data_IF_429851844686
#
_entry.id   IF_429851844686
#
_cell.length_a   1.000
_cell.length_b   1.000
_cell.length_c   1.000
_cell.angle_alpha   90.00
_cell.angle_beta   90.00
_cell.angle_gamma   90.00
#
_symmetry.space_group_name_H-M   'P 1'
#
loop_
_entity.id
_entity.type
_entity.pdbx_description
1 polymer ?
#
# COMPACT_ATOMS: atom_id res chain seq x y z
N UNK A 1 6.88 -5.52 17.60
CA UNK A 1 6.55 -4.55 16.07
C UNK A 1 5.18 -5.52 15.88
N UNK A 2 3.74 -4.34 15.55
CA UNK A 2 3.30 -5.15 15.26
C UNK A 2 3.11 -4.02 14.32
N UNK A 3 2.32 -4.51 12.84
CA UNK A 3 1.81 -3.67 12.00
C UNK A 3 0.98 -3.85 11.70
N UNK A 4 -0.41 -3.23 11.00
CA UNK A 4 -1.44 -3.42 10.29
C UNK A 4 -1.26 -2.69 9.08
N UNK A 5 -1.07 -3.27 7.57
CA UNK A 5 -1.07 -3.00 6.76
C UNK A 5 -2.70 -3.01 6.27
N UNK A 6 -2.82 -1.57 5.82
CA UNK A 6 -4.05 -1.41 5.03
C UNK A 6 -4.15 -1.53 3.42
N UNK A 7 -4.75 -2.65 2.93
CA UNK A 7 -4.55 -2.04 1.48
C UNK A 7 -5.86 -2.78 0.56
N UNK A 8 -6.28 -2.90 -0.47
CA UNK A 8 -7.72 -3.47 -1.18
C UNK A 8 -7.57 -5.12 -1.07
N UNK A 9 -7.41 -5.45 0.48
CA UNK A 9 -7.45 -6.89 0.76
C UNK A 9 -8.57 -7.77 1.01
N UNK A 10 -8.96 -8.74 0.26
CA UNK A 10 -7.94 -9.51 0.15
C UNK A 10 -7.45 -9.08 -1.81
N UNK A 11 -6.50 -9.65 -1.79
CA UNK A 11 -5.60 -8.77 -3.19
C UNK A 11 -6.69 -8.81 -4.14
N UNK A 12 -7.27 -7.90 -5.18
CA UNK A 12 -7.85 -7.71 -6.40
C UNK A 12 -6.60 -7.46 -7.50
N UNK A 13 -6.76 -7.95 -8.77
CA UNK A 13 -5.54 -8.28 -9.66
C UNK A 13 -5.69 -6.63 -9.98
N UNK A 14 -5.16 -5.70 -9.03
CA UNK A 14 -4.27 -4.46 -9.41
C UNK A 14 -3.07 -4.12 -8.86
N UNK A 15 -2.70 -3.02 -9.27
CA UNK A 15 -0.96 -2.75 -8.99
C UNK A 15 -1.06 -2.48 -7.43
N UNK A 16 -2.27 -1.59 -6.81
CA UNK A 16 -2.05 -0.86 -5.48
C UNK A 16 -2.44 -2.51 -4.65
N UNK A 17 -3.04 -3.44 -5.18
CA UNK A 17 -3.77 -4.64 -3.89
C UNK A 17 -2.53 -5.41 -4.41
N UNK A 18 -1.82 -5.74 -5.10
CA UNK A 18 -0.43 -6.89 -5.25
C UNK A 18 0.56 -5.99 -4.57
N UNK A 19 0.66 -4.53 -4.29
CA UNK A 19 1.78 -3.86 -3.65
C UNK A 19 1.88 -3.95 -2.28
N UNK A 20 0.59 -3.91 -1.48
CA UNK A 20 0.13 -3.93 -0.61
C UNK A 20 0.00 -5.28 0.12
N UNK A 21 -0.14 -6.61 -0.65
CA UNK A 21 0.03 -7.73 -0.39
C UNK A 21 1.57 -8.18 -0.51
N UNK A 22 2.30 -7.81 -1.28
CA UNK A 22 3.74 -8.46 -1.02
C UNK A 22 4.42 -7.54 0.27
N UNK A 23 3.99 -5.92 0.26
CA UNK A 23 4.79 -5.24 1.46
C UNK A 23 4.36 -6.59 2.83
N UNK A 24 2.97 -7.05 2.69
CA UNK A 24 2.62 -7.73 4.03
C UNK A 24 3.34 -8.97 4.10
N UNK A 25 3.55 -9.85 3.08
CA UNK A 25 4.40 -10.88 2.97
C UNK A 25 5.68 -10.87 3.36
N UNK A 26 6.35 -9.80 2.87
CA UNK A 26 7.80 -9.18 3.15
C UNK A 26 7.81 -9.21 4.40
N UNK A 27 7.06 -8.55 4.90
CA UNK A 27 6.98 -7.84 7.18
C UNK A 27 6.82 -9.45 7.64
N UNK A 28 6.17 -10.28 6.87
CA UNK A 28 6.07 -12.06 7.59
C UNK A 28 7.10 -12.24 7.67
N UNK A 29 8.12 -12.10 6.54
CA UNK A 29 9.19 -12.99 5.59
C UNK A 29 10.24 -12.47 6.88
N UNK A 30 10.50 -11.45 7.22
CA UNK A 30 11.72 -10.97 7.81
C UNK A 30 11.41 -10.60 9.56
N UNK A 31 10.30 -11.55 9.59
CA UNK A 31 9.29 -11.73 11.09
C UNK A 31 8.97 -10.85 11.80
N UNK A 32 8.59 -9.74 11.38
CA UNK A 32 7.51 -8.55 12.02
C UNK A 32 6.26 -9.23 12.09
N UNK A 33 5.53 -9.11 12.93
CA UNK A 33 3.99 -9.50 13.57
C UNK A 33 3.03 -8.66 12.52
N UNK A 34 2.43 -9.36 11.25
CA UNK A 34 1.80 -8.14 11.38
C UNK A 34 0.28 -8.86 10.31
N UNK A 35 -0.56 -7.93 10.19
CA UNK A 35 -1.83 -8.29 9.86
C UNK A 35 -2.37 -7.62 8.77
N UNK A 36 -3.18 -8.17 7.63
CA UNK A 36 -3.33 -7.31 6.45
C UNK A 36 -5.38 -6.91 7.17
N UNK A 37 -5.50 -6.09 6.25
CA UNK A 37 -7.27 -5.15 6.64
C UNK A 37 -7.39 -4.74 5.42
N UNK A 38 -8.73 -4.79 5.04
CA UNK A 38 -9.13 -4.21 3.74
C UNK A 38 -9.25 -2.49 3.95
N UNK A 39 -8.72 -1.88 3.58
CA UNK A 39 -8.86 -0.27 3.60
C UNK A 39 -9.98 0.48 3.89
N UNK A 40 -11.11 -0.17 3.18
CA UNK A 40 -12.79 0.41 3.24
C UNK A 40 -13.24 -0.13 4.57
N UNK A 41 -12.99 -1.06 4.85
CA UNK A 41 -13.51 -2.27 5.95
C UNK A 41 -13.58 -0.67 7.53
N UNK A 42 -13.81 -0.33 7.99
CA UNK A 42 -13.89 0.44 9.13
C UNK A 42 -14.04 -0.12 10.12
N UNK A 43 -15.10 -1.49 10.50
CA UNK A 43 -15.24 -1.93 11.40
C UNK A 43 -13.91 -3.22 11.90
N UNK A 44 -13.36 -3.81 10.71
CA UNK A 44 -11.96 -4.68 10.79
C UNK A 44 -10.96 -3.78 10.98
N UNK A 45 -10.37 -2.37 10.59
CA UNK A 45 -9.66 -2.00 11.25
C UNK A 45 -9.93 -1.28 12.60
N UNK A 46 -10.69 -1.28 13.11
CA UNK A 46 -11.35 -0.70 14.72
C UNK A 46 -10.97 -1.72 15.59
N UNK A 47 -11.67 -3.02 15.15
CA UNK A 47 -11.44 -4.49 15.70
C UNK A 47 -9.81 -4.56 15.86
N UNK A 48 -9.03 -4.49 14.99
CA UNK A 48 -7.40 -4.86 15.08
C UNK A 48 -7.08 -3.72 16.08
N UNK A 49 -7.29 -2.41 16.03
CA UNK A 49 -6.97 -1.10 17.23
C UNK A 49 -7.12 -2.01 18.13
N UNK A 50 -8.07 -2.57 18.57
CA UNK A 50 -8.63 -2.89 20.22
C UNK A 50 -7.84 -3.93 20.44
N UNK A 51 -7.71 -5.18 19.38
CA UNK A 51 -7.22 -6.45 20.13
C UNK A 51 -6.09 -6.77 19.17
N UNK A 52 -5.64 -6.52 18.35
CA UNK A 52 -4.04 -6.57 17.61
C UNK A 52 -3.20 -5.14 18.38
N UNK A 53 -4.00 -3.88 18.52
CA UNK A 53 -2.91 -3.23 18.96
C UNK A 53 -2.10 -2.90 18.30
N UNK A 54 -1.81 -2.48 16.70
CA UNK A 54 -0.41 -2.24 16.17
C UNK A 54 0.09 -0.89 16.61
N UNK A 55 1.50 -1.27 16.66
CA UNK A 55 2.27 -0.23 16.84
C UNK A 55 2.47 0.80 15.75
N UNK A 56 2.46 0.63 14.56
CA UNK A 56 2.32 1.08 13.40
C UNK A 56 0.94 0.99 11.90
N UNK A 57 0.00 1.63 11.99
CA UNK A 57 -0.52 1.38 10.59
C UNK A 57 0.04 1.59 9.41
N UNK A 58 0.30 0.89 8.66
CA UNK A 58 0.80 1.03 7.28
C UNK A 58 -0.31 0.95 6.07
N UNK A 59 -0.52 2.29 5.21
CA UNK A 59 -1.16 2.09 4.50
C UNK A 59 -0.94 2.22 3.19
N UNK A 60 -1.32 1.22 1.85
CA UNK A 60 -1.28 1.19 0.86
C UNK A 60 -2.03 2.01 -0.10
N UNK A 61 -1.96 2.73 -1.14
CA UNK A 61 -2.57 3.79 -1.76
C UNK A 61 -2.13 4.63 -2.89
N UNK A 62 -2.71 5.70 -2.65
CA UNK A 62 -2.98 6.88 -3.97
C UNK A 62 -3.23 8.00 -2.48
N UNK A 63 -3.06 9.50 -3.11
CA UNK A 63 -3.08 10.54 -2.35
C UNK A 63 -4.89 10.76 -1.59
N UNK A 64 -5.84 10.07 -2.60
CA UNK A 64 -6.93 9.88 -2.48
C UNK A 64 -7.46 9.22 -1.31
N UNK A 65 -6.77 8.26 -0.93
CA UNK A 65 -7.02 7.61 0.11
C UNK A 65 -6.62 7.85 1.49
N UNK A 66 -6.31 8.70 1.45
CA UNK A 66 -5.49 9.50 2.85
C UNK A 66 -6.38 9.54 3.97
N UNK A 67 -7.93 9.93 3.90
CA UNK A 67 -9.11 9.67 4.60
C UNK A 67 -9.01 8.18 5.37
N UNK A 68 -9.03 7.55 4.33
CA UNK A 68 -9.36 5.64 4.90
C UNK A 68 -7.68 5.30 5.43
N UNK A 69 -6.42 5.83 5.18
CA UNK A 69 -5.14 5.36 5.40
C UNK A 69 -4.40 5.89 6.45
N UNK A 70 -5.21 7.17 6.32
CA UNK A 70 -4.13 8.02 7.61
C UNK A 70 -5.23 9.08 8.32
N UNK A 71 -6.10 9.51 7.65
CA UNK A 71 -6.97 10.15 9.10
C UNK A 71 -7.97 9.33 9.74
N UNK A 72 -8.64 8.19 9.32
CA UNK A 72 -9.39 6.94 10.12
C UNK A 72 -8.36 6.36 11.10
N UNK A 73 -7.13 5.68 10.85
CA UNK A 73 -6.48 5.46 11.83
C UNK A 73 -5.85 6.69 13.10
N UNK A 74 -5.42 7.62 12.71
CA UNK A 74 -5.43 8.76 13.52
C UNK A 74 -6.46 9.51 14.74
N UNK A 75 -7.13 8.94 14.03
CA UNK A 75 -9.02 9.53 15.11
C UNK A 75 -8.87 8.37 16.17
N UNK A 76 -8.05 7.51 15.92
CA UNK A 76 -8.28 6.10 17.06
C UNK A 76 -7.12 6.30 17.56
N UNK A 77 -6.01 7.00 17.60
CA UNK A 77 -4.71 7.29 18.25
C UNK A 77 -4.05 6.66 17.38
N UNK A 78 -4.00 6.16 16.55
CA UNK A 78 -3.02 5.04 15.92
C UNK A 78 -1.56 5.83 15.12
N UNK A 79 -0.38 5.44 15.17
CA UNK A 79 -0.03 5.96 14.04
C UNK A 79 0.52 5.51 12.67
N UNK A 80 -0.23 6.75 11.80
CA UNK A 80 -0.17 5.79 10.18
C UNK A 80 0.96 6.35 9.31
N UNK A 81 1.55 5.26 8.94
CA UNK A 81 2.56 5.62 7.98
C UNK A 81 2.02 5.30 6.27
N UNK A 82 1.73 6.39 6.00
CA UNK A 82 1.14 6.29 4.32
C UNK A 82 2.39 5.92 3.32
N UNK A 83 1.71 4.44 2.49
CA UNK A 83 2.65 4.13 0.95
C UNK A 83 2.37 4.96 -0.16
N UNK A 84 2.39 5.84 -0.29
CA UNK A 84 1.64 6.46 -1.50
C UNK A 84 1.85 6.48 -2.66
N UNK A 85 1.58 6.21 -4.02
CA UNK A 85 1.80 7.25 -5.16
C UNK A 85 1.19 8.24 -5.72
N UNK A 86 2.02 8.85 -6.49
CA UNK A 86 1.53 9.87 -7.44
C UNK A 86 1.15 9.57 -9.08
N UNK A 87 -0.40 9.97 -9.30
CA UNK A 87 0.07 9.74 -11.06
C UNK A 87 -0.65 11.80 -11.20
N UNK A 88 0.61 11.79 -11.43
CA UNK A 88 0.13 13.54 -11.96
C UNK A 88 0.53 14.47 -10.93
N UNK A 89 -0.40 14.52 -10.32
CA UNK A 89 -0.57 16.10 -8.79
C UNK A 89 -1.63 15.47 -7.95
N UNK A 90 -0.62 15.70 -6.89
CA UNK A 90 -1.20 15.62 -5.50
C UNK A 90 -1.91 16.73 -5.42
N UNK A 91 -3.37 16.69 -5.40
CA UNK A 91 -4.89 17.96 -5.72
C UNK A 91 -5.19 18.11 -4.39
N UNK A 92 -5.00 17.17 -3.38
CA UNK A 92 -5.66 17.60 -1.93
C UNK A 92 -4.87 16.72 -0.79
N UNK A 93 -5.48 17.24 0.38
CA UNK A 93 -4.63 16.84 1.52
C UNK A 93 -2.91 16.73 1.98
N UNK A 94 -2.34 18.32 0.93
CA UNK A 94 -1.15 18.66 1.27
C UNK A 94 -0.43 18.77 2.60
N UNK A 95 -1.44 19.17 3.47
CA UNK A 95 -1.14 19.43 4.80
C UNK A 95 -1.32 18.50 5.78
N UNK A 96 -2.12 17.39 5.31
CA UNK A 96 -2.11 16.23 6.01
C UNK A 96 -0.95 15.76 6.10
N UNK A 97 -0.43 15.13 4.80
CA UNK A 97 0.24 14.75 4.62
C UNK A 97 2.06 15.66 4.74
N UNK A 98 2.09 16.60 4.54
CA UNK A 98 3.19 17.41 5.26
C UNK A 98 3.56 16.95 7.01
N UNK A 99 2.29 16.99 7.19
CA UNK A 99 2.63 17.07 8.80
C UNK A 99 2.77 15.70 9.28
N UNK A 100 2.90 14.82 8.51
CA UNK A 100 3.54 13.05 8.98
C UNK A 100 4.52 13.56 9.44
N UNK A 101 5.22 12.76 10.23
CA UNK A 101 6.29 12.19 10.66
C UNK A 101 7.62 11.26 9.24
N UNK A 102 6.57 10.74 8.86
CA UNK A 102 6.55 9.95 7.64
C UNK A 102 6.20 9.40 6.54
N UNK A 103 6.45 9.50 5.25
CA UNK A 103 5.50 9.32 3.96
C UNK A 103 6.66 8.63 3.07
N UNK A 104 5.86 7.06 2.90
CA UNK A 104 6.54 6.61 2.25
C UNK A 104 6.16 6.76 0.38
N UNK A 105 6.59 6.50 -0.14
CA UNK A 105 6.63 6.64 -1.74
C UNK A 105 7.36 5.58 -2.65
N UNK A 106 6.87 5.23 -3.70
CA UNK A 106 7.14 4.08 -4.10
C UNK A 106 8.29 4.37 -5.30
N UNK A 107 9.12 5.75 -5.52
CA UNK A 107 10.27 6.07 -6.42
C UNK A 107 10.33 7.46 -5.93
N UNK A 108 12.05 7.86 -6.54
CA UNK A 108 12.20 9.15 -5.97
C UNK A 108 11.18 10.14 -7.74
N UNK A 109 11.17 9.71 -8.70
CA UNK A 109 10.44 10.41 -9.12
C UNK A 109 8.93 10.67 -8.48
N UNK A 110 8.20 9.91 -7.81
CA UNK A 110 6.90 10.11 -6.99
C UNK A 110 7.54 11.23 -5.55
N UNK A 111 8.51 10.91 -4.99
CA UNK A 111 9.09 11.68 -4.14
C UNK A 111 9.14 13.02 -5.13
N UNK A 112 9.82 13.52 -5.82
CA UNK A 112 10.25 14.59 -6.31
C UNK A 112 9.02 15.77 -7.07
N UNK A 113 7.80 14.74 -7.39
CA UNK A 113 6.40 14.67 -7.38
C UNK A 113 5.43 15.66 -6.02
N UNK A 114 5.56 14.77 -5.21
CA UNK A 114 5.18 15.03 -3.85
C UNK A 114 5.95 16.82 -3.71
N UNK A 115 7.53 16.50 -3.99
CA UNK A 115 8.02 18.30 -3.61
C UNK A 115 7.89 19.13 -4.34
N UNK A 116 7.68 18.76 -5.36
CA UNK A 116 6.83 20.02 -6.04
C UNK A 116 5.70 19.96 -6.40
N UNK A 117 4.49 20.13 -5.47
CA UNK A 117 3.28 20.31 -4.66
C UNK A 117 3.23 20.02 -3.51
N UNK A 118 4.28 20.52 -3.03
CA UNK A 118 4.60 21.87 -1.51
C UNK A 118 4.73 20.29 -0.52
N UNK A 119 5.15 18.85 -0.30
CA UNK A 119 5.20 18.54 1.04
C UNK A 119 6.29 18.10 0.70
N UNK A 120 6.85 18.46 2.29
CA UNK A 120 8.63 18.21 2.59
C UNK A 120 9.44 16.63 2.17
N UNK A 121 10.57 17.05 1.38
CA UNK A 121 11.36 16.39 1.41
C UNK A 121 11.94 15.47 2.32
N UNK A 122 12.04 16.28 3.37
CA UNK A 122 13.04 15.60 4.66
C UNK A 122 12.16 14.15 5.56
N UNK A 123 10.95 13.98 4.92
CA UNK A 123 10.17 13.46 5.84
C UNK A 123 9.48 11.95 4.76
N UNK A 124 9.44 12.42 3.23
CA UNK A 124 9.51 12.03 2.40
C UNK A 124 10.46 10.30 1.89
N UNK A 125 10.41 9.25 2.34
CA UNK A 125 11.33 8.55 1.69
C UNK A 125 10.66 7.23 1.05
N UNK A 126 11.28 7.27 -0.28
CA UNK A 126 11.53 5.89 -1.53
C UNK A 126 11.70 4.47 -0.85
N UNK A 127 10.77 3.82 -0.77
CA UNK A 127 10.45 2.60 -0.34
C UNK A 127 9.98 2.02 -2.13
N UNK A 128 10.77 1.50 -2.66
CA UNK A 128 10.76 1.08 -3.66
C UNK A 128 9.68 -0.71 -3.83
N UNK A 129 8.36 -0.44 -4.77
CA UNK A 129 7.87 -1.83 -4.99
C UNK A 129 9.01 -2.94 -5.31
N UNK A 130 8.56 -4.06 -4.09
CA UNK A 130 9.01 -5.36 -4.41
C UNK A 130 8.68 -6.05 -5.48
N UNK A 131 9.00 -7.17 -6.21
CA UNK A 131 9.02 -7.89 -7.02
C UNK A 131 8.87 -9.34 -6.24
N UNK A 132 7.90 -10.18 -6.29
CA UNK A 132 8.25 -11.45 -6.30
C UNK A 132 8.45 -12.11 -7.10
N UNK A 133 10.21 -12.98 -7.17
CA UNK A 133 10.26 -13.34 -8.55
C UNK A 133 9.94 -14.55 -8.66
N UNK A 134 9.31 -15.33 -7.35
CA UNK A 134 8.59 -16.43 -7.68
C UNK A 134 7.84 -17.07 -8.30
N UNK A 135 6.67 -15.95 -8.43
CA UNK A 135 5.40 -15.42 -8.87
C UNK A 135 5.70 -14.99 -10.41
N UNK A 136 6.60 -13.82 -10.94
CA UNK A 136 6.95 -12.83 -11.52
C UNK A 136 7.74 -13.72 -12.25
N UNK A 137 7.76 -14.92 -12.91
CA UNK A 137 8.37 -15.95 -13.72
C UNK A 137 7.85 -15.82 -15.42
N UNK A 138 8.54 -16.22 -16.05
CA UNK A 138 7.68 -16.17 -17.58
C UNK A 138 7.22 -17.75 -16.94
N UNK A 139 5.73 -18.03 -18.06
CA UNK A 139 4.98 -19.31 -18.09
C UNK A 139 5.26 -19.68 -19.90
N UNK A 140 5.21 -20.96 -19.62
CA UNK A 140 4.92 -21.65 -21.00
C UNK A 140 3.40 -21.28 -21.21
N UNK A 141 3.38 -20.83 -22.87
CA UNK A 141 2.11 -20.94 -23.68
C UNK A 141 0.89 -22.12 -23.21
N UNK A 142 1.45 -23.41 -23.03
CA UNK A 142 0.56 -24.15 -22.31
C UNK A 142 0.08 -24.38 -20.71
N UNK A 143 0.81 -23.32 -20.74
CA UNK A 143 0.24 -23.12 -18.59
C UNK A 143 -1.24 -22.78 -18.54
N UNK A 144 -1.86 -23.79 -18.09
CA UNK A 144 -3.60 -23.64 -17.98
C UNK A 144 -4.11 -22.25 -18.09
N UNK A 145 -3.02 -21.62 -16.78
CA UNK A 145 -3.84 -20.03 -16.81
C UNK A 145 -3.53 -19.21 -17.60
N UNK A 146 -2.27 -19.66 -18.46
CA UNK A 146 -1.98 -18.84 -19.92
C UNK A 146 -2.43 -18.84 -21.18
N UNK A 147 -3.31 -20.71 -21.26
CA UNK A 147 -4.37 -20.94 -22.14
C UNK A 147 -5.64 -20.30 -21.78
N UNK A 148 -5.79 -20.09 -21.23
CA UNK A 148 -7.27 -20.10 -19.94
C UNK A 148 -7.37 -18.18 -20.74
N UNK A 149 -6.38 -16.85 -20.42
CA UNK A 149 -6.38 -15.64 -20.40
C UNK A 149 -6.02 -15.52 -22.19
N UNK A 150 -5.46 -16.34 -22.83
CA UNK A 150 -5.61 -16.30 -24.22
C UNK A 150 -6.99 -16.25 -24.77
N UNK A 151 -7.77 -17.61 -24.57
CA UNK A 151 -9.24 -17.60 -25.22
C UNK A 151 -10.01 -16.78 -24.53
N UNK A 152 -9.86 -16.38 -23.75
CA UNK A 152 -10.54 -15.04 -23.21
C UNK A 152 -10.13 -13.53 -23.80
N UNK A 153 -9.30 -13.38 -24.42
CA UNK A 153 -8.87 -11.99 -25.18
C UNK A 153 -8.98 -12.22 -26.75
N UNK A 154 -9.12 -13.75 -27.62
CA UNK A 154 -9.16 -14.33 -28.55
C UNK A 154 -7.86 -13.78 -29.29
N UNK A 155 -6.61 -14.68 -28.61
CA UNK A 155 -5.47 -14.42 -28.91
C UNK A 155 -4.64 -15.96 -28.84
N UNK A 156 -4.24 -16.09 -30.48
CA UNK A 156 -4.41 -17.74 -30.62
C UNK A 156 -2.89 -17.89 -30.19
#
# INVERSE_FOLDING_TARGET
MRILVLYSYPPSPGGLATQGDLLYKGLLEIGVEAQACNLDSDLEKEWYYRWFKPDFVVGVGFWGDVPKIVLHPQRFGMRAVPWVLADGYVANFREVLDGLPLVLVTSDWVRETFIRDGIRGDHTVTLPVGCDTDAFIPRPAQDPKVAAVRASLDVP
#
